data_IF_077875679582
#
_entry.id   IF_077875679582
#
_cell.length_a   1.000
_cell.length_b   1.000
_cell.length_c   1.000
_cell.angle_alpha   90.00
_cell.angle_beta   90.00
_cell.angle_gamma   90.00
#
_symmetry.space_group_name_H-M   'P 1'
#
loop_
_entity.id
_entity.type
_entity.pdbx_description
1 polymer ?
#
# COMPACT_ATOMS: atom_id res chain seq x y z
N UNK A 1 19.68 17.12 24.53
CA UNK A 1 18.76 16.43 23.06
C UNK A 1 18.62 17.41 22.03
N UNK A 2 19.11 17.20 20.81
CA UNK A 2 18.77 18.36 19.56
C UNK A 2 17.76 18.05 19.32
N UNK A 3 17.01 19.23 19.22
CA UNK A 3 15.79 19.08 18.90
C UNK A 3 16.08 18.55 17.01
N UNK A 4 15.39 18.00 16.18
CA UNK A 4 15.54 18.11 14.92
C UNK A 4 14.99 19.07 13.84
N UNK A 5 15.44 19.64 13.53
CA UNK A 5 14.60 20.86 12.30
C UNK A 5 13.06 20.20 11.85
N UNK A 6 12.57 20.81 11.68
CA UNK A 6 11.02 20.80 10.70
C UNK A 6 11.11 19.86 9.33
N UNK A 7 12.34 20.55 8.41
CA UNK A 7 12.64 20.17 7.38
C UNK A 7 13.12 18.27 7.31
N UNK A 8 14.33 18.00 8.36
CA UNK A 8 14.96 16.93 8.64
C UNK A 8 13.72 15.94 9.34
N UNK A 9 12.94 16.38 10.15
CA UNK A 9 11.65 15.25 11.01
C UNK A 9 11.01 14.95 9.66
N UNK A 10 10.37 15.95 8.52
CA UNK A 10 9.62 15.12 7.20
C UNK A 10 10.39 14.54 6.65
N UNK A 11 11.93 15.07 6.23
CA UNK A 11 12.73 13.74 5.34
C UNK A 11 12.57 12.46 6.06
N UNK A 12 12.79 12.67 7.33
CA UNK A 12 13.03 11.58 8.15
C UNK A 12 11.92 10.45 8.09
N UNK A 13 10.32 10.95 8.14
CA UNK A 13 9.24 10.30 7.93
C UNK A 13 8.89 10.16 6.58
N UNK A 14 9.72 10.74 5.35
CA UNK A 14 9.06 10.65 3.84
C UNK A 14 10.20 8.96 3.44
N UNK A 15 11.47 9.38 4.23
CA UNK A 15 12.07 7.71 4.07
C UNK A 15 11.23 6.81 5.11
N UNK A 16 10.72 6.45 5.92
CA UNK A 16 10.37 5.79 6.30
C UNK A 16 8.74 5.33 6.11
N UNK A 17 8.21 6.55 5.42
CA UNK A 17 6.64 6.08 4.24
C UNK A 17 7.51 5.38 3.15
N UNK A 18 8.43 5.90 2.47
CA UNK A 18 8.56 4.99 1.46
C UNK A 18 8.85 3.58 1.37
N UNK A 19 9.99 3.04 2.98
CA UNK A 19 9.78 1.64 3.00
C UNK A 19 8.59 1.05 3.48
N UNK A 20 7.52 2.03 4.19
CA UNK A 20 6.08 1.14 4.23
C UNK A 20 5.49 1.10 2.87
N UNK A 21 5.47 1.78 1.84
CA UNK A 21 5.01 1.50 0.25
C UNK A 21 5.74 0.54 -0.43
N UNK A 22 7.28 0.48 -0.09
CA UNK A 22 7.52 -0.59 -0.17
C UNK A 22 7.26 -1.85 -0.25
N UNK A 23 6.85 -2.33 1.78
CA UNK A 23 6.16 -3.12 1.73
C UNK A 23 4.98 -3.40 1.54
N UNK A 24 3.83 -2.74 1.56
CA UNK A 24 2.92 -3.08 0.85
C UNK A 24 3.23 -3.54 -0.52
N UNK A 25 3.56 -3.08 -1.53
CA UNK A 25 3.95 -3.40 -2.96
C UNK A 25 4.25 -4.98 -2.81
N UNK A 26 5.36 -5.59 -2.16
CA UNK A 26 5.73 -6.22 -1.98
C UNK A 26 4.53 -7.57 -1.39
N UNK A 27 3.95 -6.86 -0.29
CA UNK A 27 2.74 -7.83 0.35
C UNK A 27 2.00 -7.70 -0.85
N UNK A 28 1.31 -7.21 -1.48
CA UNK A 28 0.41 -7.01 -2.61
C UNK A 28 0.83 -8.37 -3.85
N UNK A 29 1.98 -8.21 -4.27
CA UNK A 29 2.87 -9.02 -5.44
C UNK A 29 2.77 -10.65 -4.60
N UNK A 30 2.63 -10.86 -3.43
CA UNK A 30 2.51 -12.16 -2.64
C UNK A 30 1.26 -12.63 -2.62
N UNK A 31 -0.01 -11.67 -2.67
CA UNK A 31 -1.42 -11.89 -2.96
C UNK A 31 -1.84 -11.97 -4.49
N UNK A 32 -0.97 -11.49 -5.11
CA UNK A 32 -1.19 -11.82 -6.54
C UNK A 32 -0.71 -13.60 -7.10
N UNK A 33 0.17 -13.93 -6.47
CA UNK A 33 0.63 -15.13 -6.53
C UNK A 33 -0.20 -16.15 -6.10
N UNK A 34 -0.65 -15.57 -4.25
CA UNK A 34 -1.66 -16.30 -3.96
C UNK A 34 -3.24 -16.88 -5.22
N UNK A 35 -3.49 -15.44 -5.33
CA UNK A 35 -4.35 -15.82 -6.63
C UNK A 35 -4.66 -16.51 -7.29
N UNK A 36 -3.34 -16.29 -7.70
CA UNK A 36 -2.91 -17.61 -9.44
C UNK A 36 -2.93 -18.66 -8.71
N UNK A 37 -2.73 -19.19 -7.85
CA UNK A 37 -2.86 -20.15 -7.17
C UNK A 37 -4.16 -20.97 -7.06
N UNK A 38 -5.08 -20.03 -6.22
CA UNK A 38 -6.75 -20.69 -6.03
C UNK A 38 -6.85 -20.45 -7.41
N UNK A 39 -6.80 -19.85 -8.80
CA UNK A 39 -7.14 -19.74 -9.77
C UNK A 39 -6.91 -21.21 -10.55
N UNK A 40 -5.59 -21.56 -10.43
CA UNK A 40 -4.96 -22.97 -11.34
C UNK A 40 -6.00 -24.00 -9.87
N UNK A 41 -5.98 -24.15 -9.24
CA UNK A 41 -6.90 -25.27 -8.77
C UNK A 41 -7.97 -25.46 -9.20
N UNK A 42 -8.88 -24.09 -9.47
CA UNK A 42 -10.40 -23.84 -9.64
C UNK A 42 -10.80 -23.52 -10.91
N UNK A 43 -9.25 -23.75 -11.97
CA UNK A 43 -10.07 -23.16 -13.01
C UNK A 43 -11.58 -23.46 -13.85
N UNK A 44 -12.18 -24.47 -13.50
CA UNK A 44 -13.44 -24.52 -14.05
C UNK A 44 -14.66 -24.38 -12.97
N UNK A 45 -14.07 -23.47 -11.93
CA UNK A 45 -15.37 -23.21 -11.55
C UNK A 45 -15.43 -21.33 -11.31
N UNK A 46 -16.66 -21.40 -11.98
CA UNK A 46 -17.11 -19.93 -12.67
C UNK A 46 -16.58 -18.93 -11.46
N UNK A 47 -17.73 -19.09 -10.41
CA UNK A 47 -17.52 -18.26 -9.70
C UNK A 47 -16.83 -18.36 -8.55
N UNK A 48 -15.38 -19.24 -8.62
CA UNK A 48 -14.46 -19.09 -7.98
C UNK A 48 -13.03 -17.90 -8.97
N UNK A 49 -13.62 -18.07 -10.44
CA UNK A 49 -12.77 -17.00 -11.66
C UNK A 49 -13.25 -15.67 -11.27
N UNK A 50 -14.60 -15.41 -10.98
CA UNK A 50 -15.63 -13.61 -10.73
C UNK A 50 -14.66 -13.22 -8.92
N UNK A 51 -14.32 -14.02 -8.13
CA UNK A 51 -13.92 -13.75 -6.95
C UNK A 51 -12.59 -13.56 -6.97
N UNK A 52 -12.10 -14.07 -7.92
CA UNK A 52 -10.20 -13.88 -8.49
C UNK A 52 -10.23 -12.71 -9.12
N UNK A 53 -10.84 -12.39 -9.79
CA UNK A 53 -10.45 -10.83 -11.17
C UNK A 53 -11.37 -10.40 -10.18
N UNK A 54 -12.31 -10.39 -9.05
CA UNK A 54 -12.90 -9.18 -7.66
C UNK A 54 -11.23 -8.74 -7.11
N UNK A 55 -10.72 -9.39 -6.80
CA UNK A 55 -9.36 -9.18 -5.86
C UNK A 55 -8.69 -8.74 -6.88
N UNK A 56 -8.18 -9.45 -7.85
CA UNK A 56 -7.11 -8.45 -8.69
C UNK A 56 -7.14 -7.55 -9.24
N UNK A 57 -9.00 -6.80 -9.44
CA UNK A 57 -8.90 -5.43 -9.39
C UNK A 57 -8.85 -4.60 -8.18
N UNK A 58 -9.55 -5.33 -7.01
CA UNK A 58 -9.06 -4.63 -5.83
C UNK A 58 -6.94 -4.14 -5.45
N UNK A 59 -6.63 -5.33 -5.41
CA UNK A 59 -5.31 -5.21 -5.94
C UNK A 59 -4.34 -4.17 -6.72
N UNK A 60 -4.97 -3.88 -7.84
CA UNK A 60 -4.60 -3.30 -9.16
C UNK A 60 -5.02 -1.44 -9.02
N UNK A 61 -5.99 -1.61 -7.69
CA UNK A 61 -6.69 -0.06 -7.57
C UNK A 61 -5.26 0.32 -6.42
N UNK A 62 -5.68 -0.40 -5.46
CA UNK A 62 -4.06 -0.35 -4.39
C UNK A 62 -2.35 -0.12 -4.87
N UNK A 63 -2.20 -0.81 -5.83
CA UNK A 63 -0.73 -0.49 -6.28
C UNK A 63 -0.93 0.95 -6.85
N UNK A 64 -2.03 1.61 -7.58
CA UNK A 64 -1.92 2.69 -7.98
C UNK A 64 -2.00 3.64 -6.91
N UNK A 65 -2.53 3.42 -6.04
CA UNK A 65 -2.67 4.68 -4.97
C UNK A 65 -1.81 4.21 -4.70
N UNK A 66 -0.58 3.47 -4.07
CA UNK A 66 0.64 3.58 -3.36
C UNK A 66 1.71 4.42 -4.15
N UNK A 67 1.84 3.94 -5.72
CA UNK A 67 2.27 4.45 -6.74
C UNK A 67 2.14 6.30 -6.85
N UNK A 68 0.60 6.50 -6.55
CA UNK A 68 0.27 7.97 -6.12
C UNK A 68 0.98 8.78 -5.16
N UNK A 69 0.71 7.78 -4.02
CA UNK A 69 1.61 8.07 -2.78
C UNK A 69 3.05 8.17 -2.85
N UNK A 70 4.11 7.45 -3.46
CA UNK A 70 5.11 7.34 -3.84
C UNK A 70 5.76 8.43 -4.92
N UNK A 71 5.04 9.06 -5.63
CA UNK A 71 5.08 10.78 -6.47
C UNK A 71 4.42 11.44 -5.26
N UNK A 72 4.00 11.92 -4.83
CA UNK A 72 3.84 12.73 -3.91
C UNK A 72 5.08 13.06 -2.92
N UNK A 73 5.06 11.98 -2.39
CA UNK A 73 6.64 12.19 -1.46
C UNK A 73 7.41 12.19 -2.38
N UNK A 74 8.32 11.85 -3.20
CA UNK A 74 9.04 12.39 -3.69
C UNK A 74 9.08 13.60 -4.41
N UNK A 75 7.80 13.93 -4.96
CA UNK A 75 7.75 15.59 -4.73
C UNK A 75 7.94 16.42 -3.88
N UNK A 76 6.91 16.18 -2.81
CA UNK A 76 7.43 17.06 -1.59
C UNK A 76 8.77 17.44 -0.74
N UNK A 77 9.41 16.06 -1.19
CA UNK A 77 11.17 15.93 -0.40
C UNK A 77 11.74 16.85 -1.43
N UNK A 78 11.60 16.58 -2.82
CA UNK A 78 12.43 17.46 -3.86
C UNK A 78 11.89 19.14 -3.59
N UNK A 79 10.61 19.49 -3.21
CA UNK A 79 10.17 20.24 -2.35
C UNK A 79 11.30 21.41 -1.16
N UNK A 80 11.37 20.19 -0.11
CA UNK A 80 12.77 20.49 0.79
C UNK A 80 13.75 20.86 0.33
N UNK A 81 13.84 20.17 -0.24
CA UNK A 81 15.61 19.97 -0.67
C UNK A 81 15.58 21.55 -1.44
N UNK A 82 14.75 22.27 -1.87
CA UNK A 82 14.87 23.20 -2.77
C UNK A 82 14.30 24.48 -2.35
N UNK A 83 13.23 24.41 -1.08
CA UNK A 83 12.81 25.89 -0.46
C UNK A 83 13.60 25.28 1.19
N UNK A 84 14.59 26.44 1.55
CA UNK A 84 14.95 26.46 2.77
C UNK A 84 13.95 27.13 3.73
N UNK A 85 12.73 27.22 3.25
CA UNK A 85 11.73 27.57 4.50
C UNK A 85 10.60 26.56 4.20
N UNK A 86 10.36 26.15 5.60
CA UNK A 86 8.55 25.33 5.61
C UNK A 86 7.84 26.53 5.61
N UNK A 87 7.03 26.75 4.35
CA UNK A 87 5.79 27.37 5.19
C UNK A 87 4.68 26.52 5.19
N UNK A 88 3.51 27.56 5.44
CA UNK A 88 2.43 26.70 6.09
C UNK A 88 1.94 25.30 5.26
N UNK A 89 1.76 25.70 3.65
CA UNK A 89 1.69 25.12 2.42
C UNK A 89 2.24 23.69 2.57
N UNK A 90 3.63 23.75 2.35
CA UNK A 90 4.71 22.43 2.79
C UNK A 90 3.82 21.14 4.67
N UNK A 91 3.70 22.36 5.19
CA UNK A 91 3.35 21.87 5.98
C UNK A 91 1.97 20.87 6.28
N UNK A 92 1.04 21.79 5.11
CA UNK A 92 -0.50 21.03 5.15
C UNK A 92 0.00 19.96 3.99
N UNK A 93 0.53 20.20 3.09
CA UNK A 93 0.88 18.80 2.04
C UNK A 93 1.50 17.24 2.82
N UNK A 94 2.42 17.81 3.54
CA UNK A 94 3.14 16.96 4.51
C UNK A 94 1.76 15.71 5.41
N UNK A 95 1.03 16.64 6.10
CA UNK A 95 -0.36 16.31 6.74
C UNK A 95 -1.43 15.58 5.94
N UNK A 96 -1.64 16.17 4.77
CA UNK A 96 -2.42 15.51 4.18
C UNK A 96 -1.71 14.17 3.28
N UNK A 97 -0.90 14.07 2.76
CA UNK A 97 0.31 12.70 2.92
C UNK A 97 0.38 11.25 3.94
N UNK A 98 0.48 12.19 5.48
CA UNK A 98 0.29 11.23 6.40
C UNK A 98 -1.10 10.25 6.31
N UNK A 99 -1.64 11.61 6.21
CA UNK A 99 -3.60 11.02 6.60
C UNK A 99 -3.79 10.06 5.27
N UNK A 100 -3.18 10.12 3.98
CA UNK A 100 -4.08 9.49 2.90
C UNK A 100 -2.60 8.00 3.18
N UNK A 101 -1.62 8.33 3.89
CA UNK A 101 -0.99 6.85 3.93
C UNK A 101 -1.95 6.03 5.52
N UNK A 102 -2.15 6.60 6.00
CA UNK A 102 -2.92 6.14 7.55
C UNK A 102 -4.19 5.26 7.17
N UNK A 103 -5.09 5.98 6.12
CA UNK A 103 -6.39 5.58 5.63
C UNK A 103 -5.80 4.63 5.02
N UNK A 104 -5.23 4.29 3.63
CA UNK A 104 -4.27 3.06 3.37
C UNK A 104 -4.40 2.22 4.40
N UNK A 105 -3.50 2.19 4.87
CA UNK A 105 -3.09 1.04 6.19
C UNK A 105 -4.38 0.42 7.08
N UNK A 106 -5.12 1.01 6.99
CA UNK A 106 -6.49 1.26 7.79
C UNK A 106 -7.12 0.18 6.54
N UNK A 107 -7.52 -0.02 5.38
CA UNK A 107 -8.42 -0.16 3.78
C UNK A 107 -7.53 -1.44 3.39
N UNK A 108 -5.90 -1.64 3.79
CA UNK A 108 -5.10 -2.81 3.54
C UNK A 108 -5.37 -3.70 4.51
N UNK A 109 -5.49 -3.53 5.71
CA UNK A 109 -5.51 -4.41 7.09
C UNK A 109 -7.12 -5.37 7.11
N UNK A 110 -8.36 -4.05 6.32
CA UNK A 110 -9.48 -5.05 6.15
C UNK A 110 -9.06 -5.91 4.80
N UNK A 111 -8.60 -5.76 3.37
CA UNK A 111 -8.48 -6.00 2.80
C UNK A 111 -7.52 -7.65 2.86
N UNK A 112 -6.62 -7.86 3.89
CA UNK A 112 -5.50 -8.61 3.82
C UNK A 112 -6.52 -9.56 5.08
N UNK A 113 -7.12 -9.41 5.76
CA UNK A 113 -7.86 -10.11 6.44
C UNK A 113 -9.30 -10.89 5.48
N UNK A 114 -10.00 -10.27 4.80
CA UNK A 114 -10.43 -10.78 3.78
C UNK A 114 -10.27 -11.99 2.71
N UNK A 115 -8.75 -10.88 2.42
CA UNK A 115 -8.10 -12.34 1.53
C UNK A 115 -7.51 -13.16 1.96
N UNK A 116 -6.72 -13.30 3.43
CA UNK A 116 -6.32 -14.31 4.23
C UNK A 116 -7.43 -15.43 3.79
N UNK A 117 -9.18 -14.83 4.68
CA UNK A 117 -10.01 -15.80 5.05
C UNK A 117 -9.99 -16.61 3.72
N UNK A 118 -10.67 -15.86 2.40
CA UNK A 118 -10.24 -16.32 0.52
C UNK A 118 -9.75 -17.03 0.25
N UNK A 119 -8.51 -17.08 0.31
CA UNK A 119 -7.28 -18.23 0.19
C UNK A 119 -7.30 -19.12 1.05
N UNK A 120 -7.04 -19.31 2.18
CA UNK A 120 -7.56 -20.28 3.11
C UNK A 120 -8.65 -21.06 3.11
N UNK A 121 -9.68 -20.29 2.72
CA UNK A 121 -11.05 -21.32 2.06
C UNK A 121 -11.14 -22.33 0.84
N UNK A 122 -9.96 -21.64 -0.23
CA UNK A 122 -9.51 -22.34 -1.37
C UNK A 122 -8.77 -22.97 -1.71
N UNK A 123 -7.22 -22.87 -0.70
CA UNK A 123 -5.87 -23.81 -0.55
C UNK A 123 -5.90 -24.15 0.48
N UNK A 124 -6.44 -24.28 1.28
CA UNK A 124 -6.43 -25.23 2.76
C UNK A 124 -7.49 -26.64 2.75
N UNK A 125 -8.56 -26.88 1.88
CA UNK A 125 -8.61 -28.07 1.45
C UNK A 125 -7.90 -29.46 0.46
N UNK A 126 -6.63 -29.12 -0.21
CA UNK A 126 -6.16 -29.67 -0.83
C UNK A 126 -4.65 -30.59 -0.50
N UNK A 127 -4.77 -30.27 1.27
CA UNK A 127 -3.87 -31.03 1.79
C UNK A 127 -4.20 -31.84 3.07
N UNK A 128 -4.89 -32.81 2.77
CA UNK A 128 -5.09 -33.75 3.81
C UNK A 128 -5.43 -34.79 2.74
#
# INVERSE_FOLDING_TARGET
>A
MLQSSIPEFQHQEHQAWLKKIDFYQEQIQIFQKELSMVLHQHIDLFSIIEHVDEYRMILLKKLKKLDELRRQIILHEKNIAQTLQTDAINLWDHMEVRAQLEEFEKKYDSLKKNFRNFVAHHIGESTL
#
